data_IF_115029416281
#
_entry.id   IF_115029416281
#
_cell.length_a   1.000
_cell.length_b   1.000
_cell.length_c   1.000
_cell.angle_alpha   90.00
_cell.angle_beta   90.00
_cell.angle_gamma   90.00
#
_symmetry.space_group_name_H-M   'P 1'
#
loop_
_entity.id
_entity.type
_entity.pdbx_description
1 polymer ?
#
# COMPACT_ATOMS: atom_id res chain seq x y z
N UNK A 1 -61.40 1.34 13.00
CA UNK A 1 -60.08 0.20 12.39
C UNK A 1 -59.06 1.30 12.28
N UNK A 2 -58.11 1.83 13.64
CA UNK A 2 -57.11 2.19 13.46
C UNK A 2 -55.53 1.65 12.52
N UNK A 3 -55.42 2.32 10.99
CA UNK A 3 -54.30 2.03 10.87
C UNK A 3 -53.29 2.82 11.25
N UNK A 4 -51.79 2.35 11.87
CA UNK A 4 -51.63 3.07 12.52
C UNK A 4 -50.11 3.30 11.16
N UNK A 5 -50.12 4.00 10.37
CA UNK A 5 -49.39 4.21 9.24
C UNK A 5 -47.47 4.75 10.33
N UNK A 6 -46.94 3.64 10.00
CA UNK A 6 -45.66 3.64 10.25
C UNK A 6 -44.84 4.62 9.26
N UNK A 7 -44.74 6.08 9.36
CA UNK A 7 -43.97 7.64 8.78
C UNK A 7 -42.42 6.63 8.87
N UNK A 8 -42.12 6.43 9.49
CA UNK A 8 -40.32 5.90 10.36
C UNK A 8 -39.88 5.00 8.99
N UNK A 9 -40.23 4.56 8.15
CA UNK A 9 -39.29 3.69 6.97
C UNK A 9 -39.00 4.29 6.23
N UNK A 10 -39.48 5.16 5.65
CA UNK A 10 -38.71 6.02 4.33
C UNK A 10 -37.26 6.33 4.62
N UNK A 11 -36.88 7.24 5.93
CA UNK A 11 -36.23 7.97 6.39
C UNK A 11 -34.76 7.45 6.50
N UNK A 12 -35.29 5.93 7.06
CA UNK A 12 -33.73 5.37 8.13
C UNK A 12 -33.73 4.30 6.77
N UNK A 13 -34.59 3.84 5.63
CA UNK A 13 -33.86 3.61 4.28
C UNK A 13 -32.88 4.41 3.31
N UNK A 14 -32.99 5.71 3.32
CA UNK A 14 -32.45 6.76 3.01
C UNK A 14 -31.15 6.82 3.66
N UNK A 15 -31.19 7.10 4.87
CA UNK A 15 -30.43 6.97 5.77
C UNK A 15 -28.87 6.19 5.22
N UNK A 16 -29.63 4.96 5.73
CA UNK A 16 -28.79 3.78 4.85
C UNK A 16 -28.37 3.77 3.57
N UNK A 17 -28.68 4.38 2.69
CA UNK A 17 -28.44 4.28 1.16
C UNK A 17 -26.95 5.54 1.28
N UNK A 18 -27.35 6.43 1.74
CA UNK A 18 -26.16 7.47 1.68
C UNK A 18 -25.19 6.73 2.84
N UNK A 19 -25.22 6.25 3.90
CA UNK A 19 -24.14 5.89 4.64
C UNK A 19 -22.98 4.44 3.40
N UNK A 20 -23.94 4.06 2.78
CA UNK A 20 -23.57 2.75 1.90
C UNK A 20 -22.70 3.60 0.88
N UNK A 21 -23.15 4.80 0.06
CA UNK A 21 -22.59 5.35 -1.10
C UNK A 21 -21.76 6.40 -0.53
N UNK A 22 -21.86 6.75 0.78
CA UNK A 22 -20.49 7.58 1.66
C UNK A 22 -19.38 6.45 1.69
N UNK A 23 -19.45 4.86 2.03
CA UNK A 23 -18.49 3.68 2.26
C UNK A 23 -18.06 3.51 1.35
N UNK A 24 -18.73 3.22 0.17
CA UNK A 24 -18.49 2.84 -1.05
C UNK A 24 -17.37 3.80 -2.02
N UNK A 25 -17.69 5.35 -1.79
CA UNK A 25 -16.83 6.33 -2.64
C UNK A 25 -15.85 6.31 -2.11
N UNK A 26 -15.53 6.63 -0.66
CA UNK A 26 -14.11 6.20 0.35
C UNK A 26 -13.64 4.85 -0.23
N UNK A 27 -13.66 4.10 -0.13
CA UNK A 27 -13.82 2.52 -0.21
C UNK A 27 -12.92 2.69 -1.99
N UNK A 28 -13.74 3.00 -2.49
CA UNK A 28 -13.29 3.41 -4.28
C UNK A 28 -11.90 4.17 -4.33
N UNK A 29 -11.19 5.15 -3.53
CA UNK A 29 -10.71 6.04 -2.94
C UNK A 29 -9.52 5.24 -2.68
N UNK A 30 -9.36 4.94 -1.39
CA UNK A 30 -8.48 3.90 -0.89
C UNK A 30 -8.03 2.45 -1.33
N UNK A 31 -9.03 1.97 -2.16
CA UNK A 31 -8.74 0.58 -3.12
C UNK A 31 -7.10 0.83 -3.60
N UNK A 32 -7.18 1.90 -4.22
CA UNK A 32 -5.89 1.96 -5.08
C UNK A 32 -4.52 2.08 -4.79
N UNK A 33 -4.74 2.50 -3.68
CA UNK A 33 -3.71 2.97 -2.63
C UNK A 33 -3.35 1.82 -1.88
N UNK A 34 -4.14 0.54 -1.46
CA UNK A 34 -3.63 -0.54 -1.27
C UNK A 34 -3.02 -1.14 -2.19
N UNK A 35 -3.86 -1.12 -3.67
CA UNK A 35 -2.84 -1.66 -4.55
C UNK A 35 -2.14 -1.53 -5.00
N UNK A 36 -1.34 -0.04 -4.24
CA UNK A 36 -0.24 0.37 -5.08
C UNK A 36 0.55 -0.64 -4.40
N UNK A 37 0.23 -0.73 -2.42
CA UNK A 37 1.14 -1.55 -1.72
C UNK A 37 1.27 -2.44 -1.95
N UNK A 38 0.68 -3.31 -2.67
CA UNK A 38 0.35 -4.77 -2.79
C UNK A 38 1.21 -4.99 -4.48
N UNK A 39 1.65 -3.83 -4.75
CA UNK A 39 1.99 -4.07 -5.78
C UNK A 39 3.80 -3.85 -5.09
N UNK A 40 3.98 -3.08 -4.31
CA UNK A 40 5.29 -2.79 -3.93
C UNK A 40 5.84 -4.42 -2.91
N UNK A 41 5.05 -5.17 -2.04
CA UNK A 41 4.81 -6.13 -1.44
C UNK A 41 5.50 -6.97 -2.84
N UNK A 42 4.35 -7.30 -3.61
CA UNK A 42 5.17 -8.09 -4.54
C UNK A 42 6.31 -8.00 -5.79
N UNK A 43 6.34 -6.68 -5.62
CA UNK A 43 7.91 -6.69 -6.24
C UNK A 43 8.99 -6.72 -5.52
N UNK A 44 8.98 -6.28 -3.91
CA UNK A 44 10.12 -6.83 -2.94
C UNK A 44 10.45 -8.60 -3.20
N UNK A 45 9.01 -9.09 -3.10
CA UNK A 45 9.21 -10.72 -3.05
C UNK A 45 9.75 -10.78 -4.15
N UNK A 46 9.70 -10.56 -5.45
CA UNK A 46 10.51 -10.62 -7.10
C UNK A 46 12.18 -10.67 -6.42
N UNK A 47 12.62 -9.98 -6.01
CA UNK A 47 13.84 -9.69 -5.74
C UNK A 47 14.44 -10.66 -4.69
N UNK A 48 14.00 -11.35 -4.13
CA UNK A 48 14.32 -12.27 -2.76
C UNK A 48 14.65 -13.40 -3.87
N UNK A 49 13.68 -13.42 -4.87
CA UNK A 49 13.80 -15.00 -5.71
C UNK A 49 14.99 -14.73 -6.53
N UNK A 50 15.99 -13.59 -6.49
CA UNK A 50 17.49 -13.63 -7.23
C UNK A 50 18.29 -14.31 -6.38
N UNK A 51 19.13 -14.74 -7.42
CA UNK A 51 19.95 -16.01 -6.91
C UNK A 51 21.44 -14.92 -5.93
N UNK A 52 22.25 -15.18 -5.05
CA UNK A 52 22.92 -14.48 -4.43
C UNK A 52 22.74 -12.62 -4.25
N UNK A 53 21.49 -13.03 -3.73
CA UNK A 53 20.89 -11.27 -3.38
C UNK A 53 21.96 -10.63 -2.24
N UNK A 54 21.87 -12.00 -1.27
CA UNK A 54 23.07 -11.13 -0.16
C UNK A 54 24.30 -10.92 -0.59
N UNK A 55 24.90 -11.37 -1.57
CA UNK A 55 26.01 -10.74 -2.03
C UNK A 55 26.10 -9.66 -3.00
N UNK A 56 24.98 -9.20 -3.27
CA UNK A 56 24.72 -7.74 -3.83
C UNK A 56 25.09 -6.59 -3.13
N UNK A 57 25.54 -6.10 -3.87
CA UNK A 57 25.93 -4.27 -3.08
C UNK A 57 23.92 -3.79 -2.91
N UNK A 58 23.88 -3.17 -2.18
CA UNK A 58 22.80 -2.38 -1.85
C UNK A 58 22.33 -1.31 -3.11
N UNK A 59 23.20 -0.61 -3.30
CA UNK A 59 22.42 0.10 -4.74
C UNK A 59 22.16 -0.72 -5.59
N UNK A 60 22.32 -1.85 -5.93
CA UNK A 60 21.78 -2.99 -6.95
C UNK A 60 20.88 -3.28 -6.52
N UNK A 61 20.38 -4.12 -5.06
CA UNK A 61 19.54 -4.33 -4.71
C UNK A 61 18.21 -3.02 -4.91
N UNK A 62 18.76 -2.39 -4.39
CA UNK A 62 17.92 -0.54 -4.85
C UNK A 62 17.67 -0.83 -6.40
N UNK A 63 18.46 -0.71 -6.95
CA UNK A 63 18.19 -0.56 -8.58
C UNK A 63 17.24 -2.01 -9.11
N UNK A 64 17.16 -3.42 -8.48
CA UNK A 64 16.24 -4.29 -9.15
C UNK A 64 14.77 -4.04 -7.97
N UNK A 65 15.09 -3.34 -7.02
CA UNK A 65 13.56 -3.27 -7.07
C UNK A 65 13.03 -2.00 -7.54
N UNK A 66 13.57 -0.83 -7.85
CA UNK A 66 12.98 0.21 -8.53
C UNK A 66 12.61 -0.31 -9.70
N UNK A 67 13.42 -1.29 -10.32
CA UNK A 67 13.06 -2.22 -11.45
C UNK A 67 11.73 -2.76 -11.90
N UNK A 68 11.20 -3.61 -10.68
CA UNK A 68 10.21 -4.39 -10.67
C UNK A 68 9.39 -3.33 -10.50
N UNK A 69 9.34 -2.46 -9.62
CA UNK A 69 8.25 -1.51 -9.21
C UNK A 69 7.39 -0.56 -10.16
N UNK A 70 8.73 -0.29 -11.45
CA UNK A 70 8.35 0.39 -12.47
C UNK A 70 7.88 -0.89 -13.47
N UNK A 71 7.91 -1.97 -13.38
CA UNK A 71 6.99 -3.12 -14.31
C UNK A 71 6.02 -3.31 -13.85
N UNK A 72 5.36 -2.92 -12.88
CA UNK A 72 4.29 -2.81 -11.78
C UNK A 72 3.20 -1.32 -12.34
N UNK A 73 3.83 -0.97 -13.01
CA UNK A 73 3.18 0.78 -13.02
C UNK A 73 3.36 1.73 -11.22
N UNK A 74 3.82 1.14 -10.67
CA UNK A 74 4.15 1.78 -9.28
C UNK A 74 5.02 3.19 -9.23
N UNK A 75 5.34 4.11 -9.19
CA UNK A 75 5.94 5.41 -9.24
C UNK A 75 5.49 6.18 -8.00
N UNK A 76 6.16 5.04 -6.64
CA UNK A 76 6.52 5.66 -5.39
C UNK A 76 8.07 6.39 -4.70
N UNK A 77 8.88 5.82 -5.70
CA UNK A 77 10.62 5.89 -4.67
C UNK A 77 11.35 6.52 -6.45
N UNK A 78 12.25 7.16 -6.06
CA UNK A 78 13.52 7.38 -7.22
C UNK A 78 14.77 6.88 -6.81
N UNK A 79 15.28 6.84 -7.53
CA UNK A 79 17.01 6.34 -7.49
C UNK A 79 17.69 7.29 -6.12
N UNK A 80 17.12 8.36 -5.71
CA UNK A 80 17.40 9.42 -4.68
C UNK A 80 16.84 9.08 -3.59
N UNK A 81 15.06 8.58 -3.19
CA UNK A 81 14.49 8.87 -2.49
C UNK A 81 14.73 6.96 -1.55
N UNK A 82 14.59 5.86 -2.11
CA UNK A 82 14.49 4.91 -2.27
C UNK A 82 14.99 4.04 -0.99
N UNK A 83 16.61 4.96 -0.92
CA UNK A 83 17.53 4.64 0.54
C UNK A 83 17.08 5.40 1.78
N UNK A 84 16.04 5.75 1.32
CA UNK A 84 15.20 6.38 2.34
C UNK A 84 14.43 5.43 3.39
N UNK A 85 13.29 4.97 2.58
CA UNK A 85 12.24 4.21 2.34
C UNK A 85 12.45 2.20 2.51
N UNK A 86 13.96 2.14 1.63
CA UNK A 86 14.28 1.01 2.12
C UNK A 86 15.58 0.80 2.77
N UNK A 87 15.17 -0.07 3.96
CA UNK A 87 16.13 -0.54 4.64
C UNK A 87 16.51 -1.99 4.60
N UNK A 88 18.04 -2.55 4.44
CA UNK A 88 18.75 -3.49 3.95
C UNK A 88 19.44 -4.12 4.97
N UNK A 89 19.38 -5.45 5.80
CA UNK A 89 19.99 -5.96 6.52
C UNK A 89 20.67 -7.21 6.34
N UNK A 90 22.02 -7.80 6.64
CA UNK A 90 22.37 -8.26 6.42
C UNK A 90 22.58 -9.38 7.61
N UNK A 91 21.79 -10.67 7.76
CA UNK A 91 21.57 -11.51 8.79
C UNK A 91 22.72 -12.11 8.67
N UNK A 92 23.44 -12.63 8.60
CA UNK A 92 24.81 -13.45 8.95
C UNK A 92 24.42 -14.90 8.93
N UNK A 93 25.19 -15.65 7.64
CA UNK A 93 24.66 -16.75 7.11
C UNK A 93 24.40 -17.03 5.82
N UNK A 94 24.05 -16.08 4.97
CA UNK A 94 24.15 -15.55 3.43
C UNK A 94 22.62 -15.26 3.49
N UNK A 95 21.98 -14.84 4.63
CA UNK A 95 20.73 -14.44 4.88
C UNK A 95 20.57 -12.84 4.31
N UNK A 96 18.91 -12.16 3.82
CA UNK A 96 19.33 -10.95 3.72
C UNK A 96 17.67 -10.68 4.25
N UNK A 97 17.53 -9.58 5.29
CA UNK A 97 16.46 -8.71 5.75
C UNK A 97 15.92 -7.73 4.28
N UNK A 98 14.96 -7.51 3.80
CA UNK A 98 14.89 -6.11 2.77
C UNK A 98 13.46 -5.38 3.62
N UNK A 99 13.75 -4.50 4.44
CA UNK A 99 12.28 -3.66 4.68
C UNK A 99 12.02 -2.74 4.01
N UNK A 100 11.05 -2.30 3.48
CA UNK A 100 9.99 -1.13 2.82
C UNK A 100 8.99 -0.69 3.74
N UNK A 101 9.76 0.86 4.27
CA UNK A 101 8.79 1.87 5.01
C UNK A 101 8.22 3.15 4.36
N UNK A 102 7.09 3.32 4.29
CA UNK A 102 6.77 4.54 3.75
C UNK A 102 5.83 5.05 3.87
N UNK A 103 5.16 6.44 3.51
CA UNK A 103 3.89 6.96 4.05
C UNK A 103 3.38 7.66 3.03
N UNK A 104 1.98 7.23 2.90
CA UNK A 104 0.93 7.91 1.78
C UNK A 104 0.26 8.99 2.09
N UNK A 105 0.29 10.32 1.67
CA UNK A 105 -0.73 11.29 1.74
C UNK A 105 -1.41 11.26 0.45
N UNK A 106 -2.99 11.63 0.45
CA UNK A 106 -3.30 11.60 -0.70
C UNK A 106 -4.65 12.55 -0.33
N UNK A 107 -5.01 13.50 -1.06
CA UNK A 107 -5.88 14.92 -0.66
C UNK A 107 -7.30 14.38 -0.89
N UNK A 108 -8.30 14.32 0.03
CA UNK A 108 -9.75 13.87 0.09
C UNK A 108 -10.30 15.16 -0.80
N UNK A 109 -10.81 16.07 0.13
CA UNK A 109 -11.55 17.45 -0.18
C UNK A 109 -10.73 18.32 0.48
N UNK A 110 -11.04 19.49 0.03
CA UNK A 110 -10.64 20.57 0.71
C UNK A 110 -9.45 21.09 1.57
N UNK A 111 -9.24 20.89 2.70
CA UNK A 111 -8.00 20.34 3.70
C UNK A 111 -7.72 19.53 4.27
N UNK A 112 -8.71 18.51 4.06
CA UNK A 112 -9.11 16.86 4.61
C UNK A 112 -7.83 15.80 3.50
N UNK A 113 -7.38 15.48 3.78
CA UNK A 113 -5.83 14.10 3.46
C UNK A 113 -6.38 13.17 4.09
N UNK A 114 -6.03 12.03 3.46
CA UNK A 114 -5.17 10.40 4.17
C UNK A 114 -4.22 10.29 4.29
N UNK A 115 -3.54 9.66 5.16
CA UNK A 115 -2.24 9.23 5.85
C UNK A 115 -2.13 7.72 5.78
N UNK A 116 -1.27 7.11 5.03
CA UNK A 116 -1.47 5.38 5.29
C UNK A 116 -0.03 5.37 5.21
N UNK A 117 0.13 4.32 6.87
CA UNK A 117 1.82 3.80 6.58
C UNK A 117 1.97 2.37 6.43
N UNK A 118 2.76 2.31 5.23
CA UNK A 118 2.85 1.11 4.94
C UNK A 118 4.67 0.47 5.49
N UNK A 119 4.30 -0.76 5.88
CA UNK A 119 5.25 -1.56 5.99
C UNK A 119 5.59 -2.96 5.86
N UNK A 120 6.19 -3.50 4.61
CA UNK A 120 6.91 -4.82 4.13
C UNK A 120 7.91 -5.17 4.28
N UNK A 121 8.46 -5.94 4.93
CA UNK A 121 9.64 -7.03 4.76
C UNK A 121 9.02 -8.12 4.87
N UNK A 122 10.43 -8.73 3.92
CA UNK A 122 10.96 -9.93 3.21
C UNK A 122 12.36 -10.13 3.78
N UNK A 123 12.78 -11.93 4.45
CA UNK A 123 13.57 -12.27 4.80
C UNK A 123 14.33 -13.24 3.49
N UNK A 124 15.19 -13.57 3.14
CA UNK A 124 15.88 -14.71 2.37
C UNK A 124 16.35 -15.76 3.60
N UNK A 125 16.22 -17.03 3.09
CA UNK A 125 17.25 -18.22 3.39
C UNK A 125 18.65 -18.17 3.72
#
# INVERSE_FOLDING_TARGET
MNINRQRGSGSSIFLLIVVIVFSLWFFFKLFPMYMENWNVSSALEKITETENLAEKMDRDIHTMFLANLSKKDVELFDRDTVKQHVSIERLGGGSIAITVEYERIKKLTGNVSFLLNFKNTVETP
#
